data_IF_894264459052
#
_entry.id   IF_894264459052
#
_cell.length_a   1.000
_cell.length_b   1.000
_cell.length_c   1.000
_cell.angle_alpha   90.00
_cell.angle_beta   90.00
_cell.angle_gamma   90.00
#
_symmetry.space_group_name_H-M   'P 1'
#
loop_
_entity.id
_entity.type
_entity.pdbx_description
1 polymer ?
#
# COMPACT_ATOMS: atom_id res chain seq x y z
N UNK A 1 -14.53 -4.54 -2.44
CA UNK A 1 -13.67 -5.44 -1.66
C UNK A 1 -11.99 -3.90 -1.76
N UNK A 2 -11.41 -3.63 -0.87
CA UNK A 2 -10.28 -2.70 -1.37
C UNK A 2 -8.95 -2.80 -1.45
N UNK A 3 -8.48 -2.14 -2.72
CA UNK A 3 -7.03 -2.76 -2.90
C UNK A 3 -6.19 -1.08 -2.27
N UNK A 4 -5.10 -1.09 -1.02
CA UNK A 4 -4.21 -0.04 -0.96
C UNK A 4 -2.89 -0.63 -1.44
N UNK A 5 -2.31 0.39 -2.48
CA UNK A 5 -1.00 -0.06 -2.60
C UNK A 5 -0.18 0.83 -2.34
N UNK A 6 0.98 0.87 -1.48
CA UNK A 6 2.12 1.55 -0.98
C UNK A 6 3.21 1.72 -1.61
N UNK A 7 3.99 2.69 -1.84
CA UNK A 7 5.10 2.47 -2.41
C UNK A 7 4.99 2.09 -3.88
N UNK A 8 6.23 2.31 -4.85
CA UNK A 8 6.23 1.84 -6.29
C UNK A 8 5.77 0.61 -6.73
N UNK A 9 6.35 -0.36 -5.89
CA UNK A 9 6.02 -1.59 -6.31
C UNK A 9 4.19 -2.22 -6.00
N UNK A 10 3.81 -1.59 -4.66
CA UNK A 10 2.72 -1.97 -4.26
C UNK A 10 1.67 -1.09 -5.20
N UNK A 11 2.27 0.16 -5.71
CA UNK A 11 0.93 1.14 -6.31
C UNK A 11 1.14 0.38 -7.89
N UNK A 12 1.98 -0.13 -8.60
CA UNK A 12 1.96 -0.77 -9.56
C UNK A 12 1.17 -2.15 -9.76
N UNK A 13 0.98 -2.76 -8.63
CA UNK A 13 -0.01 -4.17 -8.58
C UNK A 13 -1.04 -3.48 -8.41
N UNK A 14 -1.55 -2.28 -7.12
CA UNK A 14 -2.69 -2.00 -7.53
C UNK A 14 -3.48 -1.25 -8.70
N UNK A 15 -2.65 -0.59 -9.44
CA UNK A 15 -3.26 -0.43 -10.65
C UNK A 15 -3.57 -1.41 -11.84
N UNK A 16 -3.29 -2.60 -11.51
CA UNK A 16 -3.77 -3.70 -12.10
C UNK A 16 -5.22 -4.33 -11.83
N UNK A 17 -5.78 -3.57 -10.82
CA UNK A 17 -6.96 -4.07 -10.23
C UNK A 17 -7.93 -2.97 -10.71
N UNK A 18 -7.27 -1.85 -11.50
CA UNK A 18 -8.42 -0.68 -11.49
C UNK A 18 -9.31 -0.88 -13.37
N UNK A 19 -9.01 -2.12 -14.02
CA UNK A 19 -10.06 -2.27 -14.53
C UNK A 19 -10.95 -3.09 -14.35
N UNK A 20 -11.25 -3.55 -13.19
CA UNK A 20 -12.24 -4.57 -12.55
C UNK A 20 -12.88 -3.46 -11.42
N UNK A 21 -14.53 -3.24 -11.74
CA UNK A 21 -15.24 -1.84 -11.05
C UNK A 21 -15.13 -2.54 -9.87
N UNK A 22 -15.13 -3.78 -9.08
CA UNK A 22 -15.88 -3.99 -8.31
C UNK A 22 -14.40 -3.81 -6.94
N UNK A 23 -13.40 -3.88 -7.62
CA UNK A 23 -12.49 -3.19 -6.54
C UNK A 23 -12.28 -1.85 -6.43
N UNK A 24 -12.40 -0.97 -5.19
CA UNK A 24 -11.75 0.25 -4.99
C UNK A 24 -10.09 0.51 -4.89
N UNK A 25 -9.59 1.42 -5.53
CA UNK A 25 -8.31 1.17 -5.48
C UNK A 25 -8.05 2.41 -4.96
N UNK A 26 -6.78 2.47 -4.33
CA UNK A 26 -6.04 3.50 -2.86
C UNK A 26 -4.53 3.28 -3.38
N UNK A 27 -4.08 4.03 -3.73
CA UNK A 27 -2.58 4.51 -3.84
C UNK A 27 -1.83 4.89 -3.32
N UNK A 28 -0.86 4.61 -2.53
CA UNK A 28 0.30 6.19 -1.78
C UNK A 28 1.36 5.50 -2.17
N UNK A 29 2.03 6.99 -2.51
CA UNK A 29 3.88 7.17 -2.77
C UNK A 29 4.08 8.42 -3.05
N UNK A 30 5.42 8.59 -3.18
CA UNK A 30 5.95 9.76 -3.49
C UNK A 30 5.66 10.20 -4.77
N UNK A 31 4.87 11.41 -4.99
CA UNK A 31 5.00 12.43 -6.40
C UNK A 31 3.22 12.03 -6.92
N UNK A 32 2.61 11.22 -6.38
CA UNK A 32 1.10 10.31 -7.11
C UNK A 32 0.18 11.45 -7.24
N UNK A 33 -0.31 11.77 -8.49
CA UNK A 33 -1.72 12.65 -9.11
C UNK A 33 -2.65 12.17 -9.09
N UNK A 34 -3.35 12.19 -9.33
CA UNK A 34 -4.86 11.63 -9.38
C UNK A 34 -6.17 10.81 -8.47
N UNK A 35 -7.16 10.74 -8.27
CA UNK A 35 -7.76 10.03 -8.06
C UNK A 35 -7.57 8.86 -7.21
N UNK A 36 -8.24 9.02 -5.79
CA UNK A 36 -7.49 7.74 -5.29
C UNK A 36 -6.07 7.65 -4.97
N UNK A 37 -5.15 8.49 -4.98
CA UNK A 37 -3.46 8.82 -4.78
C UNK A 37 -3.54 9.94 -3.45
N UNK A 38 -2.66 9.36 -2.78
CA UNK A 38 -2.25 10.05 -1.82
C UNK A 38 -0.68 10.35 -1.87
N UNK A 39 -0.34 11.88 -2.55
CA UNK A 39 1.00 11.81 -2.46
C UNK A 39 1.48 11.96 -1.01
N UNK A 40 2.42 11.68 -0.63
CA UNK A 40 3.54 12.19 0.61
C UNK A 40 4.72 12.86 0.06
N UNK A 41 5.74 13.52 0.91
CA UNK A 41 6.61 14.06 0.74
C UNK A 41 7.85 13.05 0.77
N UNK A 42 8.42 12.90 -0.37
CA UNK A 42 9.83 11.59 -0.27
C UNK A 42 10.87 12.31 1.09
N UNK A 43 10.86 11.06 1.91
CA UNK A 43 11.70 11.13 2.96
C UNK A 43 12.96 10.34 3.02
N UNK A 44 13.87 10.60 3.60
CA UNK A 44 15.40 9.93 3.62
C UNK A 44 15.26 8.85 4.74
N UNK A 45 15.19 7.72 4.37
CA UNK A 45 14.59 6.49 4.66
C UNK A 45 13.60 6.15 5.61
N UNK A 46 13.33 4.96 6.20
CA UNK A 46 12.22 4.09 6.66
C UNK A 46 11.87 5.42 7.89
N UNK A 47 12.74 5.39 9.06
CA UNK A 47 12.55 6.25 10.17
C UNK A 47 11.90 7.26 10.09
N UNK A 48 12.39 8.47 8.83
CA UNK A 48 11.75 9.74 8.69
C UNK A 48 10.35 9.68 8.22
N UNK A 49 10.14 8.61 7.11
CA UNK A 49 8.66 8.19 6.93
C UNK A 49 7.71 7.44 8.33
N UNK A 50 8.59 7.37 9.21
CA UNK A 50 7.43 7.10 10.25
C UNK A 50 7.06 8.09 10.85
N UNK A 51 8.42 9.23 11.35
CA UNK A 51 8.07 10.25 12.08
C UNK A 51 7.49 11.44 11.56
N UNK A 52 7.54 11.37 10.20
CA UNK A 52 6.43 12.27 9.80
C UNK A 52 5.36 12.08 8.98
N UNK A 53 5.01 10.88 9.32
CA UNK A 53 4.05 10.08 8.74
C UNK A 53 2.39 11.31 8.63
N UNK A 54 2.05 11.44 7.63
CA UNK A 54 0.41 12.01 7.41
C UNK A 54 -0.41 11.33 8.78
N UNK A 55 -1.80 11.79 8.59
CA UNK A 55 -2.82 11.42 9.02
C UNK A 55 -3.61 11.13 7.50
N UNK A 56 -3.61 9.46 7.48
CA UNK A 56 -4.47 9.05 6.36
C UNK A 56 -6.04 9.24 6.80
N UNK A 57 -6.25 9.83 8.13
CA UNK A 57 -7.68 9.15 7.82
C UNK A 57 -8.91 10.13 7.10
N UNK A 58 -8.81 10.91 6.27
CA UNK A 58 -9.34 11.81 5.65
C UNK A 58 -9.64 10.86 4.10
N UNK A 59 -8.30 10.62 3.79
CA UNK A 59 -7.84 9.93 2.57
C UNK A 59 -8.73 8.08 2.14
N UNK A 60 -9.05 7.84 3.69
CA UNK A 60 -10.22 6.59 3.80
C UNK A 60 -11.04 6.74 4.37
N UNK A 61 -11.36 7.51 4.35
CA UNK A 61 -12.94 8.08 5.07
C UNK A 61 -14.20 7.36 4.16
N UNK A 62 -14.86 6.10 5.21
CA UNK A 62 -15.97 5.91 4.78
C UNK A 62 -15.22 4.06 4.11
N UNK A 63 -13.76 4.06 4.32
CA UNK A 63 -13.22 2.87 3.89
C UNK A 63 -14.13 1.38 4.78
N UNK A 64 -14.31 0.50 4.21
CA UNK A 64 -14.99 -0.84 4.70
C UNK A 64 -14.83 -1.95 4.12
N UNK A 65 -15.46 -3.39 4.69
CA UNK A 65 -14.92 -4.70 4.19
C UNK A 65 -14.29 -4.98 3.90
N UNK A 66 -13.99 -6.06 2.75
CA UNK A 66 -11.93 -6.88 2.99
C UNK A 66 -11.47 -5.81 2.23
N UNK A 67 -10.31 -5.71 2.32
CA UNK A 67 -9.41 -4.89 2.38
C UNK A 67 -8.08 -5.34 2.21
N UNK A 68 -7.08 -5.40 1.16
CA UNK A 68 -6.06 -5.57 0.94
C UNK A 68 -4.80 -4.92 0.63
N UNK A 69 -3.69 -4.51 1.66
CA UNK A 69 -2.69 -3.57 1.61
C UNK A 69 -1.49 -4.53 1.12
N UNK A 70 -1.30 -3.70 -0.38
CA UNK A 70 -0.06 -4.22 -0.79
C UNK A 70 0.99 -3.75 -0.59
N UNK A 71 2.43 -4.16 -0.04
CA UNK A 71 3.47 -3.22 -0.06
C UNK A 71 4.73 -4.26 -0.24
N UNK A 72 5.67 -3.53 -0.81
CA UNK A 72 6.88 -3.50 -1.31
C UNK A 72 8.06 -3.67 -0.71
N UNK A 73 8.70 -4.82 -0.88
CA UNK A 73 9.77 -4.67 0.58
C UNK A 73 11.00 -3.95 0.43
N UNK A 74 11.79 -3.71 -0.31
CA UNK A 74 12.48 -3.06 -0.54
C UNK A 74 12.44 -1.21 -0.37
N UNK A 75 11.24 -1.09 -0.44
CA UNK A 75 11.01 0.33 -0.33
C UNK A 75 10.94 1.00 0.95
N UNK A 76 11.63 2.63 1.42
CA UNK A 76 11.64 3.19 3.01
C UNK A 76 10.21 3.59 2.49
N UNK A 77 9.63 3.78 2.39
CA UNK A 77 7.93 3.98 2.46
C UNK A 77 7.23 3.10 2.85
N UNK A 78 7.78 1.93 2.62
CA UNK A 78 7.05 0.85 3.32
C UNK A 78 6.90 0.51 5.19
N UNK A 79 7.33 1.82 5.56
CA UNK A 79 7.31 1.89 7.48
C UNK A 79 6.17 2.52 7.52
N UNK A 80 5.55 3.06 6.36
CA UNK A 80 4.05 3.46 6.87
C UNK A 80 2.96 2.72 7.01
N UNK A 81 3.31 1.33 6.68
CA UNK A 81 2.47 0.13 6.41
C UNK A 81 2.00 0.19 7.79
N UNK A 82 2.53 -0.05 9.26
CA UNK A 82 2.02 -0.30 10.45
C UNK A 82 0.93 0.96 10.28
N UNK A 83 0.89 2.25 10.48
CA UNK A 83 0.43 3.39 10.37
C UNK A 83 -0.94 3.41 9.84
N UNK A 84 -0.97 2.71 8.41
CA UNK A 84 -2.04 2.83 7.93
C UNK A 84 -2.92 1.84 7.98
N UNK A 85 -2.68 0.65 8.53
CA UNK A 85 -3.36 -0.67 9.46
C UNK A 85 -3.81 -0.09 10.93
N UNK A 86 -3.10 0.68 11.33
CA UNK A 86 -3.57 1.43 12.43
C UNK A 86 -4.62 2.13 12.78
N UNK A 87 -4.96 2.72 11.46
CA UNK A 87 -5.71 3.81 11.43
C UNK A 87 -6.83 3.49 10.43
N UNK A 88 -7.08 2.05 10.01
CA UNK A 88 -8.36 1.49 9.59
C UNK A 88 -8.34 0.54 10.07
N UNK A 89 -7.83 -0.43 10.85
CA UNK A 89 -8.28 -1.68 11.58
C UNK A 89 -9.84 -2.02 11.71
N UNK A 90 -10.38 -0.63 12.38
CA UNK A 90 -11.20 -0.47 12.89
C UNK A 90 -12.38 -0.60 12.10
N UNK A 91 -12.01 -0.12 10.81
CA UNK A 91 -13.06 0.37 9.60
C UNK A 91 -13.64 -0.99 8.97
N UNK A 92 -12.21 -1.62 8.82
CA UNK A 92 -12.14 -2.78 7.78
C UNK A 92 -11.68 -4.01 8.19
N UNK A 93 -11.64 -5.25 7.31
CA UNK A 93 -10.63 -6.20 7.14
C UNK A 93 -9.68 -6.04 6.98
N UNK A 94 -8.77 -5.94 7.39
CA UNK A 94 -7.04 -5.97 6.56
C UNK A 94 -6.35 -7.17 6.09
N UNK A 95 -6.03 -7.31 4.89
CA UNK A 95 -5.14 -8.38 4.95
C UNK A 95 -3.77 -7.45 4.46
N UNK A 96 -2.68 -8.09 4.30
CA UNK A 96 -1.50 -7.68 3.83
C UNK A 96 -0.90 -8.76 3.12
N UNK A 97 -0.80 -8.12 1.65
CA UNK A 97 0.40 -8.58 0.82
C UNK A 97 1.62 -8.40 0.27
N UNK A 98 2.62 -8.87 1.06
CA UNK A 98 3.70 -8.42 0.56
C UNK A 98 4.63 -9.00 -0.65
N UNK A 99 5.16 -7.71 -1.10
CA UNK A 99 6.22 -7.98 -2.88
C UNK A 99 7.41 -8.09 -2.04
N UNK A 100 7.91 -9.06 -2.44
CA UNK A 100 9.58 -9.16 -2.60
C UNK A 100 10.55 -8.47 -3.72
N UNK A 101 11.63 -8.42 -3.41
CA UNK A 101 12.47 -8.00 -4.65
C UNK A 101 12.43 -8.89 -5.68
N UNK A 102 12.40 -8.82 -7.61
CA UNK A 102 11.68 -9.96 -8.15
C UNK A 102 12.56 -11.01 -8.40
N UNK A 103 13.88 -10.29 -7.99
CA UNK A 103 14.62 -11.94 -8.11
C UNK A 103 14.30 -12.72 -7.33
N UNK A 104 14.22 -12.26 -6.09
CA UNK A 104 13.81 -13.69 -4.67
C UNK A 104 12.23 -14.11 -4.84
N UNK A 105 11.73 -12.91 -5.55
CA UNK A 105 9.98 -13.58 -5.54
C UNK A 105 9.98 -14.93 -6.30
N UNK A 106 10.91 -15.18 -7.29
CA UNK A 106 10.75 -15.73 -8.61
C UNK A 106 11.20 -17.35 -8.15
N UNK A 107 12.59 -17.39 -7.26
CA UNK A 107 13.25 -17.77 -6.60
C UNK A 107 12.19 -18.25 -5.36
N UNK A 108 11.40 -17.87 -4.74
CA UNK A 108 10.37 -18.69 -4.20
C UNK A 108 9.31 -19.31 -4.58
N UNK A 109 8.69 -18.59 -5.69
CA UNK A 109 7.89 -19.08 -6.83
C UNK A 109 7.78 -20.75 -6.58
N UNK A 110 9.45 -20.26 -7.00
CA UNK A 110 10.26 -21.66 -7.86
C UNK A 110 10.29 -23.35 -6.53
N UNK A 111 10.61 -22.70 -5.24
CA UNK A 111 10.69 -23.42 -4.20
C UNK A 111 9.57 -23.63 -3.50
N UNK A 112 8.41 -22.93 -3.50
CA UNK A 112 6.86 -23.15 -3.35
C UNK A 112 6.28 -25.19 -3.57
N UNK A 113 7.08 -25.03 -5.03
CA UNK A 113 6.53 -26.54 -5.20
C UNK A 113 6.87 -27.60 -4.69
#
# INVERSE_FOLDING_TARGET
>A
MNIIGLGKAGCSIADQFTQYPQYQIYKIDAGLVGDGCFSIEPQVGPEEYEQNAPSFEPFFKGIDGDTILIIGGSGDITALSLRIIYEIKDMCNVSVLYIRPDTELLSEIKNMH
#
